data_IF_701989584680
#
_entry.id   IF_701989584680
#
_cell.length_a   1.000
_cell.length_b   1.000
_cell.length_c   1.000
_cell.angle_alpha   90.00
_cell.angle_beta   90.00
_cell.angle_gamma   90.00
#
_symmetry.space_group_name_H-M   'P 1'
#
loop_
_entity.id
_entity.type
_entity.pdbx_description
1 polymer ?
#
# COMPACT_ATOMS: atom_id res chain seq x y z
N UNK A 1 -36.08 -79.35 14.42
CA UNK A 1 -37.10 -78.76 13.91
C UNK A 1 -36.57 -77.32 13.61
N UNK A 2 -36.51 -77.24 12.53
CA UNK A 2 -37.62 -77.60 11.00
C UNK A 2 -38.40 -75.91 11.62
N UNK A 3 -37.95 -74.90 10.64
CA UNK A 3 -39.58 -74.00 9.53
C UNK A 3 -39.74 -72.46 10.44
N UNK A 4 -40.34 -72.17 10.21
CA UNK A 4 -40.04 -71.38 9.06
C UNK A 4 -40.44 -69.45 9.18
N UNK A 5 -40.25 -69.00 7.90
CA UNK A 5 -39.92 -67.56 7.85
C UNK A 5 -41.38 -67.01 7.57
N UNK A 6 -41.88 -65.85 7.19
CA UNK A 6 -42.97 -64.60 6.50
C UNK A 6 -44.35 -64.65 6.88
N UNK A 7 -45.24 -63.26 6.43
CA UNK A 7 -45.03 -62.40 5.41
C UNK A 7 -45.23 -61.39 5.65
N UNK A 8 -45.00 -60.44 4.71
CA UNK A 8 -46.16 -59.51 3.97
C UNK A 8 -47.43 -58.39 4.52
N UNK A 9 -47.32 -57.49 3.77
CA UNK A 9 -48.77 -56.48 3.67
C UNK A 9 -48.63 -54.87 3.77
N UNK A 10 -48.34 -54.20 3.15
CA UNK A 10 -48.74 -53.60 2.04
C UNK A 10 -49.92 -52.50 2.04
N UNK A 11 -49.77 -51.40 1.38
CA UNK A 11 -50.37 -50.55 0.95
C UNK A 11 -50.61 -49.09 1.70
N UNK A 12 -50.50 -47.83 1.27
CA UNK A 12 -51.41 -47.21 0.20
C UNK A 12 -50.43 -46.11 -0.31
N UNK A 13 -50.62 -45.84 -1.69
CA UNK A 13 -50.21 -44.54 -1.94
C UNK A 13 -50.96 -43.18 -2.36
N UNK A 14 -50.48 -41.87 -1.67
CA UNK A 14 -51.42 -41.06 -1.70
C UNK A 14 -49.87 -39.78 -2.07
N UNK A 15 -49.53 -39.71 -3.56
CA UNK A 15 -49.13 -38.32 -4.01
C UNK A 15 -50.04 -37.29 -3.62
N UNK A 16 -49.66 -36.22 -2.84
CA UNK A 16 -50.06 -34.47 -2.75
C UNK A 16 -48.99 -34.17 -2.82
N UNK A 17 -48.66 -32.92 -4.07
CA UNK A 17 -47.81 -32.14 -4.26
C UNK A 17 -47.57 -30.91 -3.40
N UNK A 18 -46.52 -30.90 -2.37
CA UNK A 18 -46.62 -29.69 -2.30
C UNK A 18 -45.18 -29.24 -2.69
N UNK A 19 -44.95 -28.89 -3.97
CA UNK A 19 -44.05 -27.45 -4.60
C UNK A 19 -44.48 -26.21 -3.70
N UNK A 20 -43.16 -25.66 -3.47
CA UNK A 20 -42.15 -25.04 -2.67
C UNK A 20 -41.95 -24.54 -1.87
N UNK A 21 -40.47 -23.99 -1.14
CA UNK A 21 -40.23 -23.29 -1.84
C UNK A 21 -38.60 -22.94 -1.47
N UNK A 22 -37.32 -22.81 -2.31
CA UNK A 22 -36.16 -22.07 -2.28
C UNK A 22 -34.68 -22.82 -1.85
N UNK A 23 -34.15 -22.69 -3.06
CA UNK A 23 -32.69 -22.66 -2.95
C UNK A 23 -32.17 -21.49 -2.73
N UNK A 24 -31.25 -22.01 -1.59
CA UNK A 24 -30.38 -20.94 -1.51
C UNK A 24 -28.89 -21.17 -0.46
N UNK A 25 -28.20 -22.01 -1.20
CA UNK A 25 -27.07 -22.30 -0.98
C UNK A 25 -26.35 -22.41 -2.16
N UNK A 26 -26.19 -21.53 -2.68
CA UNK A 26 -24.91 -21.15 -3.62
C UNK A 26 -24.60 -19.44 -3.50
N UNK A 27 -24.14 -19.31 -3.24
CA UNK A 27 -22.67 -17.90 -3.41
C UNK A 27 -22.44 -17.67 -1.64
N UNK A 28 -21.89 -17.84 -1.38
CA UNK A 28 -20.20 -17.79 -0.80
C UNK A 28 -19.52 -17.36 -1.26
N UNK A 29 -18.86 -16.22 -1.43
CA UNK A 29 -17.92 -15.53 -2.12
C UNK A 29 -16.44 -16.26 -1.63
N UNK A 30 -16.08 -17.03 -2.77
CA UNK A 30 -14.77 -18.08 -1.94
C UNK A 30 -13.63 -17.05 -1.82
N UNK A 31 -13.06 -16.41 -0.61
CA UNK A 31 -12.09 -15.63 -0.50
C UNK A 31 -11.22 -16.25 -1.23
N UNK A 32 -10.52 -15.31 -2.30
CA UNK A 32 -9.29 -16.05 -2.92
C UNK A 32 -8.23 -15.59 -1.99
N UNK A 33 -7.66 -16.32 -1.61
CA UNK A 33 -6.21 -16.39 -1.32
C UNK A 33 -5.30 -15.44 -1.74
N UNK A 34 -5.26 -14.14 -1.27
CA UNK A 34 -4.88 -13.19 -1.83
C UNK A 34 -3.07 -13.54 -1.88
N UNK A 35 -2.32 -14.25 -2.79
CA UNK A 35 -0.85 -14.47 -3.26
C UNK A 35 -0.04 -13.46 -2.41
N UNK A 36 0.62 -13.44 -1.76
CA UNK A 36 1.78 -12.65 -1.45
C UNK A 36 2.63 -11.82 -2.42
N UNK A 37 2.30 -10.54 -2.68
CA UNK A 37 2.97 -9.98 -3.55
C UNK A 37 4.51 -9.64 -3.67
N UNK A 38 5.12 -10.20 -4.18
CA UNK A 38 6.80 -9.98 -4.47
C UNK A 38 6.60 -8.56 -4.32
N UNK A 39 7.82 -8.24 -3.36
CA UNK A 39 8.59 -6.95 -3.01
C UNK A 39 8.83 -6.19 -3.90
N UNK A 40 8.22 -4.68 -4.19
CA UNK A 40 8.10 -3.93 -4.74
C UNK A 40 10.46 -3.41 -5.12
N UNK A 41 10.98 -4.14 -6.53
CA UNK A 41 12.27 -4.10 -6.65
C UNK A 41 12.96 -2.61 -6.42
N UNK A 42 11.98 -1.51 -6.65
CA UNK A 42 12.25 -0.19 -6.20
C UNK A 42 12.80 0.34 -4.54
N UNK A 43 12.32 -0.65 -3.77
CA UNK A 43 12.38 -0.89 -2.07
C UNK A 43 13.45 -1.30 -1.99
N UNK A 44 14.22 -2.22 -2.47
CA UNK A 44 15.72 -3.02 -2.30
C UNK A 44 16.66 -1.97 -2.22
N UNK A 45 17.33 -2.41 -1.02
CA UNK A 45 18.61 -1.47 -0.68
C UNK A 45 19.95 -1.74 -1.73
N UNK A 46 20.45 -1.40 -1.89
CA UNK A 46 21.48 -1.13 -2.79
C UNK A 46 22.91 -1.13 -1.64
N UNK A 47 24.15 -1.05 -2.33
CA UNK A 47 25.87 -1.32 -1.82
C UNK A 47 26.26 -0.17 -1.81
N UNK A 48 26.88 0.88 -1.24
CA UNK A 48 27.61 1.79 -2.16
C UNK A 48 29.27 1.19 -2.74
N UNK A 49 28.97 1.92 -4.02
CA UNK A 49 30.45 1.40 -4.50
C UNK A 49 31.39 2.74 -3.98
N UNK A 50 32.69 2.72 -3.60
CA UNK A 50 33.42 3.51 -3.08
C UNK A 50 33.83 4.52 -4.15
N UNK A 51 33.95 5.57 -3.46
CA UNK A 51 34.30 6.66 -4.16
C UNK A 51 33.14 7.42 -5.07
N UNK A 52 32.14 7.09 -5.33
CA UNK A 52 31.03 7.48 -6.00
C UNK A 52 30.29 8.15 -5.32
N UNK A 53 29.38 9.55 -5.16
CA UNK A 53 28.81 10.32 -4.35
C UNK A 53 27.22 9.29 -4.01
N UNK A 54 26.81 9.54 -3.20
CA UNK A 54 25.34 9.37 -2.22
C UNK A 54 24.34 10.06 -2.24
N UNK A 55 23.20 9.86 -3.37
CA UNK A 55 21.93 10.23 -3.41
C UNK A 55 21.04 9.60 -3.11
N UNK A 56 20.42 10.39 -2.59
CA UNK A 56 18.87 9.82 -1.39
C UNK A 56 17.67 10.25 -2.30
N UNK A 57 17.13 9.60 -2.64
CA UNK A 57 15.20 9.59 -3.01
C UNK A 57 14.19 9.16 -1.50
N UNK A 58 13.20 10.56 -1.20
CA UNK A 58 12.80 10.35 -0.41
C UNK A 58 11.22 10.47 -1.08
N UNK A 59 10.63 9.76 -0.95
CA UNK A 59 8.95 10.08 -1.19
C UNK A 59 7.88 9.27 -1.51
N UNK A 60 6.64 9.89 -1.93
CA UNK A 60 5.61 8.99 -2.10
C UNK A 60 5.77 7.91 -3.02
N UNK A 61 4.43 7.15 -3.72
CA UNK A 61 4.36 6.55 -4.55
C UNK A 61 4.71 6.86 -5.94
N UNK A 62 4.58 7.92 -6.13
CA UNK A 62 5.90 8.41 -7.72
C UNK A 62 7.52 8.67 -7.81
N UNK A 63 8.02 8.47 -6.26
CA UNK A 63 9.16 8.09 -6.14
C UNK A 63 9.53 6.78 -6.26
N UNK A 64 9.01 5.79 -6.44
CA UNK A 64 9.26 4.40 -6.44
C UNK A 64 9.00 4.35 -7.95
N UNK A 65 8.23 5.19 -8.76
CA UNK A 65 7.89 4.43 -10.39
C UNK A 65 9.27 5.20 -11.13
N UNK A 66 9.96 6.22 -10.65
CA UNK A 66 11.40 7.10 -10.85
C UNK A 66 12.15 6.46 -10.78
N UNK A 67 12.20 5.50 -9.34
CA UNK A 67 13.86 4.95 -8.56
C UNK A 67 14.55 4.13 -9.88
N UNK A 68 13.94 2.75 -10.14
CA UNK A 68 15.06 2.00 -11.13
C UNK A 68 15.19 2.89 -12.52
N UNK A 69 14.68 3.91 -13.28
CA UNK A 69 15.03 4.45 -14.40
C UNK A 69 16.22 5.06 -14.06
N UNK A 70 16.49 5.64 -12.49
CA UNK A 70 16.79 6.76 -12.09
C UNK A 70 18.28 5.89 -11.30
N UNK A 71 18.11 4.88 -11.15
CA UNK A 71 19.60 3.86 -10.66
C UNK A 71 19.99 3.40 -11.67
N UNK A 72 19.36 3.34 -13.07
CA UNK A 72 20.23 2.95 -14.40
C UNK A 72 20.78 4.17 -15.09
N UNK A 73 20.27 5.19 -15.13
CA UNK A 73 20.37 6.25 -15.71
C UNK A 73 22.45 7.21 -14.76
N UNK A 74 21.98 6.98 -13.88
CA UNK A 74 23.58 7.14 -12.91
C UNK A 74 24.15 6.16 -12.67
N UNK A 75 24.14 4.77 -13.11
CA UNK A 75 24.84 3.72 -12.97
C UNK A 75 26.76 4.05 -13.34
N UNK A 76 27.30 4.02 -12.00
CA UNK A 76 28.78 3.87 -12.42
C UNK A 76 28.80 5.69 -12.30
N UNK A 77 27.95 6.27 -11.90
CA UNK A 77 28.46 7.70 -11.54
C UNK A 77 27.99 8.42 -10.14
N UNK A 78 26.65 7.59 -9.47
CA UNK A 78 26.06 7.53 -7.96
C UNK A 78 25.68 6.59 -7.51
N UNK A 79 25.50 6.32 -6.29
CA UNK A 79 25.09 5.41 -5.62
C UNK A 79 23.24 5.56 -4.83
N UNK A 80 22.39 5.48 -5.64
CA UNK A 80 20.93 5.75 -5.91
C UNK A 80 20.44 5.06 -4.91
N UNK A 81 20.28 5.97 -3.17
CA UNK A 81 19.66 4.95 -3.13
C UNK A 81 17.84 5.56 -2.16
N UNK A 82 16.99 4.81 -1.81
CA UNK A 82 16.01 5.37 -1.77
C UNK A 82 15.25 4.89 -0.14
N UNK A 83 14.24 5.68 0.30
CA UNK A 83 14.11 5.07 1.71
C UNK A 83 13.33 3.51 1.61
N UNK A 84 13.30 2.68 2.00
CA UNK A 84 12.82 1.14 2.48
C UNK A 84 10.81 1.04 2.40
N UNK A 85 10.63 2.41 2.15
CA UNK A 85 8.74 2.71 2.50
C UNK A 85 8.05 3.97 1.42
N UNK A 86 7.19 3.75 1.78
CA UNK A 86 6.57 4.81 1.00
C UNK A 86 6.46 5.75 1.95
N UNK A 87 6.94 7.03 1.46
CA UNK A 87 7.06 8.43 2.01
C UNK A 87 5.67 9.05 2.63
N UNK A 88 4.85 8.79 1.58
CA UNK A 88 3.24 9.28 1.83
C UNK A 88 3.10 10.60 1.84
N UNK A 89 2.56 11.17 3.14
CA UNK A 89 2.27 12.61 3.72
C UNK A 89 3.79 13.61 4.01
N UNK A 90 3.55 14.50 3.85
CA UNK A 90 4.70 15.14 5.34
C UNK A 90 4.57 14.68 6.35
N UNK A 91 3.33 14.89 7.18
CA UNK A 91 3.20 14.36 8.19
C UNK A 91 4.26 13.21 9.03
N UNK A 92 4.20 11.99 7.85
CA UNK A 92 4.97 10.48 8.09
C UNK A 92 6.42 11.24 8.02
N UNK A 93 6.61 12.25 7.14
CA UNK A 93 7.79 12.48 6.75
C UNK A 93 8.58 12.78 8.07
N UNK A 94 7.71 14.03 8.77
CA UNK A 94 8.20 14.54 10.10
C UNK A 94 8.62 13.59 11.20
N UNK A 95 7.62 12.54 11.32
CA UNK A 95 7.48 11.05 12.09
C UNK A 95 9.11 10.60 12.19
N UNK A 96 9.43 10.53 10.83
CA UNK A 96 10.36 9.17 10.26
C UNK A 96 11.90 9.82 9.33
N UNK A 97 11.92 10.97 9.36
CA UNK A 97 12.95 12.05 8.65
C UNK A 97 14.47 11.53 9.26
N UNK A 98 14.30 11.22 10.51
CA UNK A 98 15.89 10.85 11.67
C UNK A 98 16.25 9.56 10.61
N UNK A 99 15.47 8.35 10.94
CA UNK A 99 15.27 7.08 10.64
C UNK A 99 15.80 7.43 8.98
N UNK A 100 15.25 7.88 8.15
CA UNK A 100 15.16 7.89 6.63
C UNK A 100 16.88 8.54 6.48
N UNK A 101 16.82 9.27 6.82
CA UNK A 101 18.34 9.87 6.79
C UNK A 101 19.69 9.21 7.29
N UNK A 102 19.40 8.75 8.12
CA UNK A 102 20.33 7.94 8.81
C UNK A 102 21.35 8.44 9.69
N UNK A 103 22.55 7.57 9.59
CA UNK A 103 23.51 8.12 9.92
C UNK A 103 25.24 8.34 9.27
N UNK A 104 24.67 8.24 8.01
CA UNK A 104 25.23 8.74 6.60
C UNK A 104 25.25 10.35 6.40
N UNK A 105 26.59 10.40 5.69
CA UNK A 105 26.30 11.91 4.97
C UNK A 105 25.30 11.51 3.45
N UNK A 106 25.28 12.50 2.91
CA UNK A 106 24.63 12.68 1.51
C UNK A 106 25.09 13.74 0.76
N UNK A 107 25.45 13.45 -0.51
CA UNK A 107 25.57 14.19 -1.25
C UNK A 107 24.79 15.30 -2.12
N UNK A 108 23.28 13.97 -2.47
CA UNK A 108 22.33 14.60 -2.81
C UNK A 108 21.07 14.24 -2.15
N UNK A 109 20.11 15.08 -1.52
CA UNK A 109 18.85 14.59 -1.29
C UNK A 109 17.73 15.19 -2.46
N UNK A 110 17.01 14.61 -2.91
CA UNK A 110 15.57 14.53 -3.65
C UNK A 110 14.46 14.19 -3.47
N UNK A 111 13.87 14.61 -2.89
CA UNK A 111 12.45 14.58 -2.17
C UNK A 111 11.45 14.58 -3.13
N UNK A 112 10.38 14.00 -3.20
CA UNK A 112 9.02 14.66 -3.32
C UNK A 112 7.61 14.31 -2.45
N UNK A 113 7.07 15.33 -2.22
CA UNK A 113 6.28 15.33 -1.25
C UNK A 113 4.79 16.38 -2.01
N UNK A 114 3.41 16.10 -1.65
CA UNK A 114 2.82 17.42 -1.75
C UNK A 114 1.06 16.84 -2.51
N UNK A 115 0.84 15.74 -3.11
CA UNK A 115 -0.26 14.50 -3.29
C UNK A 115 -0.53 14.31 -2.43
N UNK A 116 -0.71 13.76 -1.35
CA UNK A 116 -0.51 12.81 -0.51
C UNK A 116 -1.73 13.98 0.89
N UNK A 117 -0.75 15.30 0.57
CA UNK A 117 -0.75 16.35 1.70
C UNK A 117 -2.10 17.12 1.05
N UNK A 118 -1.83 17.25 -0.38
CA UNK A 118 -3.18 18.41 -1.04
C UNK A 118 -4.24 17.98 -1.94
N UNK A 119 -4.21 16.62 -1.39
CA UNK A 119 -5.54 15.85 -1.69
C UNK A 119 -6.92 16.35 -0.83
N UNK A 120 -8.02 16.38 -0.97
CA UNK A 120 -9.28 16.79 -0.62
C UNK A 120 -9.88 15.49 -0.26
N UNK A 121 -9.91 15.22 1.32
CA UNK A 121 -10.87 14.31 1.69
C UNK A 121 -12.06 14.58 2.03
N UNK A 122 -12.91 13.55 2.46
CA UNK A 122 -14.03 13.98 3.49
C UNK A 122 -13.87 13.70 4.64
N UNK A 123 -14.65 13.67 5.70
CA UNK A 123 -14.99 13.41 7.13
C UNK A 123 -14.43 12.03 7.20
N UNK A 124 -15.04 11.55 6.74
CA UNK A 124 -14.35 10.01 6.97
C UNK A 124 -13.22 9.34 6.05
N UNK A 125 -12.17 10.39 5.69
CA UNK A 125 -10.84 10.48 5.00
C UNK A 125 -10.66 9.75 3.60
N UNK A 126 -11.70 9.54 2.83
CA UNK A 126 -11.81 8.83 1.42
C UNK A 126 -11.63 10.39 0.39
N UNK A 127 -11.42 10.17 -0.94
CA UNK A 127 -11.22 10.94 -1.28
C UNK A 127 -12.43 11.83 -2.13
N UNK A 128 -12.28 13.01 -2.11
CA UNK A 128 -13.74 13.79 -2.94
C UNK A 128 -13.51 14.34 -4.02
N UNK A 129 -14.40 13.95 -5.17
CA UNK A 129 -14.36 14.69 -6.39
C UNK A 129 -14.16 15.78 -6.69
N UNK A 130 -14.41 16.96 -5.64
CA UNK A 130 -14.51 18.42 -5.97
C UNK A 130 -13.94 18.93 -4.65
N UNK A 131 -13.16 20.36 -4.66
CA UNK A 131 -12.77 20.65 -3.60
C UNK A 131 -13.51 21.36 -2.85
N UNK A 132 -14.80 21.54 -2.95
CA UNK A 132 -15.82 22.17 -2.24
C UNK A 132 -16.57 21.27 -0.96
N UNK A 133 -16.50 19.79 -1.53
CA UNK A 133 -16.95 18.79 -0.44
C UNK A 133 -16.55 18.18 0.39
N UNK A 134 -15.05 18.74 0.31
CA UNK A 134 -13.92 17.96 1.00
C UNK A 134 -12.55 18.91 1.62
N UNK A 135 -11.70 18.27 2.50
CA UNK A 135 -10.53 19.16 2.80
C UNK A 135 -9.07 18.83 2.51
N UNK A 136 -8.52 19.29 2.83
CA UNK A 136 -6.75 19.01 2.36
C UNK A 136 -6.48 18.07 3.43
N UNK A 137 -5.91 16.86 3.25
CA UNK A 137 -5.93 16.05 3.94
C UNK A 137 -4.41 16.58 4.74
N UNK A 138 -3.65 17.37 4.40
CA UNK A 138 -2.62 18.23 5.17
C UNK A 138 -3.33 19.83 4.91
N UNK A 139 -3.33 20.55 5.95
CA UNK A 139 -3.99 21.69 5.85
C UNK A 139 -3.03 22.49 4.92
N UNK A 140 -2.97 23.25 4.33
CA UNK A 140 -2.00 23.97 3.65
C UNK A 140 -0.63 24.54 4.30
N UNK A 141 -1.07 25.67 5.45
CA UNK A 141 0.18 25.90 5.95
C UNK A 141 0.53 24.84 6.72
N UNK A 142 -0.04 23.56 7.19
CA UNK A 142 0.84 22.54 7.92
C UNK A 142 1.70 21.93 6.91
N UNK A 143 1.46 22.23 6.15
CA UNK A 143 1.62 21.19 5.04
C UNK A 143 3.40 22.09 4.36
N UNK A 144 3.28 23.70 4.07
CA UNK A 144 4.46 24.78 4.07
C UNK A 144 5.25 24.55 5.35
N UNK A 145 4.76 24.66 6.75
CA UNK A 145 5.82 24.14 7.59
C UNK A 145 6.36 22.93 8.18
N UNK A 146 5.36 21.63 7.69
CA UNK A 146 6.46 20.49 7.38
C UNK A 146 7.19 20.30 6.47
N UNK A 147 7.21 21.29 5.25
CA UNK A 147 8.64 21.31 4.22
C UNK A 147 9.85 22.06 4.88
N UNK A 148 9.47 23.13 5.58
CA UNK A 148 10.38 23.95 6.17
C UNK A 148 11.56 23.12 7.09
N UNK A 149 10.57 22.35 7.79
CA UNK A 149 11.17 21.20 8.95
C UNK A 149 11.60 20.32 7.83
N UNK A 150 11.56 19.73 7.38
CA UNK A 150 11.97 18.50 6.27
C UNK A 150 13.20 19.06 5.97
N UNK A 151 12.94 20.06 5.38
CA UNK A 151 14.41 20.48 4.32
C UNK A 151 15.10 20.99 4.96
N UNK A 152 15.12 21.57 6.38
CA UNK A 152 15.48 22.24 7.37
C UNK A 152 16.78 20.71 8.12
N UNK A 153 16.29 19.91 7.85
CA UNK A 153 16.51 18.94 8.30
C UNK A 153 17.89 17.81 7.74
N UNK A 154 17.13 17.59 6.55
CA UNK A 154 18.15 16.82 5.71
C UNK A 154 18.98 18.19 5.07
N UNK A 155 18.52 19.29 5.15
CA UNK A 155 20.39 20.39 4.86
C UNK A 155 21.47 19.62 5.99
N UNK A 156 21.35 19.26 7.10
CA UNK A 156 21.97 19.49 8.13
C UNK A 156 22.75 17.79 7.52
N UNK A 157 22.26 17.13 7.25
CA UNK A 157 23.28 15.39 6.51
C UNK A 157 23.50 15.54 5.01
N UNK A 158 22.99 16.34 4.38
CA UNK A 158 23.51 16.45 2.80
C UNK A 158 22.32 17.72 2.40
#
# INVERSE_FOLDING_TARGET
>A
MFRPARPAVALVAILLLCRAANAAEKDAPQRQQKRARKPNPSLAPIQDVAGLPRVLLIGDSISMGYTLPVRELLAGSANVHRIPTNGGPTTRGIESIDAWLGDGKWDVIHFNWGLHDLKYIDDAGNLTETVESGKQQVPLEEYERNLDQLVGRMQQTG
#
